data_IF_328682568076
#
_entry.id   IF_328682568076
#
_cell.length_a   1.000
_cell.length_b   1.000
_cell.length_c   1.000
_cell.angle_alpha   90.00
_cell.angle_beta   90.00
_cell.angle_gamma   90.00
#
_symmetry.space_group_name_H-M   'P 1'
#
loop_
_entity.id
_entity.type
_entity.pdbx_description
1 polymer ?
#
# COMPACT_ATOMS: atom_id res chain seq x y z
N UNK A 1 47.76 -15.76 -14.28
CA UNK A 1 47.04 -15.86 -13.00
C UNK A 1 47.63 -14.85 -12.14
N UNK A 2 46.76 -13.60 -11.49
CA UNK A 2 47.45 -13.26 -10.32
C UNK A 2 46.51 -13.24 -9.62
N UNK A 3 46.94 -13.71 -8.26
CA UNK A 3 45.96 -14.32 -6.85
C UNK A 3 46.08 -12.73 -6.11
N UNK A 4 44.45 -11.85 -5.94
CA UNK A 4 44.53 -10.89 -5.20
C UNK A 4 43.98 -11.07 -4.10
N UNK A 5 44.84 -11.13 -3.19
CA UNK A 5 44.51 -11.16 -1.64
C UNK A 5 43.51 -10.17 -0.96
N UNK A 6 42.03 -11.14 -0.76
CA UNK A 6 41.18 -10.50 -0.41
C UNK A 6 41.73 -10.73 1.29
N UNK A 7 42.12 -9.62 1.83
CA UNK A 7 42.40 -9.67 3.12
C UNK A 7 42.21 -7.81 3.66
N UNK A 8 40.45 -7.64 4.48
CA UNK A 8 40.73 -6.58 4.90
C UNK A 8 40.04 -5.51 3.94
N UNK A 9 39.09 -5.54 3.95
CA UNK A 9 37.60 -4.52 3.80
C UNK A 9 36.56 -5.10 4.62
N UNK A 10 37.05 -4.67 6.19
CA UNK A 10 35.73 -4.15 7.19
C UNK A 10 35.38 -3.21 6.80
N UNK A 11 34.25 -2.99 5.90
CA UNK A 11 33.66 -1.95 5.78
C UNK A 11 32.62 -1.86 7.29
N UNK A 12 33.24 -1.24 8.35
CA UNK A 12 32.23 -0.92 9.58
C UNK A 12 31.00 -0.67 9.00
N UNK A 13 30.06 -1.11 9.51
CA UNK A 13 28.50 -0.60 9.82
C UNK A 13 28.20 0.71 10.22
N UNK A 14 28.76 1.53 10.28
CA UNK A 14 28.76 3.15 10.31
C UNK A 14 28.99 3.98 9.24
N UNK A 15 27.92 4.14 8.42
CA UNK A 15 27.90 5.39 7.92
C UNK A 15 26.15 4.98 7.69
N UNK A 16 25.28 5.02 8.82
CA UNK A 16 23.85 5.34 8.77
C UNK A 16 23.66 6.70 9.07
N UNK A 17 24.17 6.90 8.24
CA UNK A 17 23.42 9.18 8.31
C UNK A 17 22.06 8.83 8.90
N UNK A 18 21.48 9.18 9.65
CA UNK A 18 20.24 9.46 10.51
C UNK A 18 19.17 10.14 9.75
N UNK A 19 18.28 10.08 8.74
CA UNK A 19 17.43 10.91 8.69
C UNK A 19 16.42 10.45 9.14
N UNK A 20 15.65 11.38 10.23
CA UNK A 20 14.45 11.13 10.86
C UNK A 20 13.56 11.27 10.21
N UNK A 21 12.70 10.49 9.55
CA UNK A 21 11.04 10.76 8.57
C UNK A 21 9.83 10.82 9.61
N UNK A 22 9.87 12.64 9.74
CA UNK A 22 8.56 12.75 10.59
C UNK A 22 7.57 12.52 9.08
N UNK A 23 6.39 11.96 9.34
CA UNK A 23 5.25 11.29 8.33
C UNK A 23 5.14 12.77 7.96
N UNK A 24 3.85 12.32 6.48
CA UNK A 24 3.90 13.21 5.66
C UNK A 24 3.07 14.24 6.40
N UNK A 25 2.25 14.50 7.39
CA UNK A 25 1.57 15.56 8.13
C UNK A 25 2.28 16.37 9.03
N UNK A 26 4.12 15.78 9.26
CA UNK A 26 4.39 16.80 9.72
C UNK A 26 5.84 17.83 9.15
N UNK A 27 6.11 17.48 7.89
CA UNK A 27 7.26 18.40 7.43
C UNK A 27 6.53 20.02 6.59
N UNK A 28 7.27 20.89 7.55
CA UNK A 28 7.25 22.31 7.54
C UNK A 28 8.63 22.46 5.92
N UNK A 29 7.66 22.98 4.83
CA UNK A 29 8.18 22.91 3.16
C UNK A 29 9.36 23.89 3.25
N UNK A 30 10.56 23.59 4.46
CA UNK A 30 11.44 25.04 3.81
C UNK A 30 13.22 23.83 3.04
N UNK A 31 12.98 22.51 3.19
CA UNK A 31 14.26 21.86 2.87
C UNK A 31 13.70 20.92 1.14
N UNK A 32 12.81 20.52 0.67
CA UNK A 32 12.50 19.97 -0.44
C UNK A 32 12.83 20.55 -1.87
N UNK A 33 14.09 20.57 -2.24
CA UNK A 33 14.86 20.68 -3.18
C UNK A 33 14.11 20.63 -5.02
N UNK A 34 13.67 21.22 -5.91
CA UNK A 34 13.59 21.37 -6.70
C UNK A 34 14.09 19.89 -7.84
N UNK A 35 13.36 18.83 -8.03
CA UNK A 35 13.06 17.99 -9.21
C UNK A 35 12.23 18.24 -10.34
N UNK A 36 12.14 18.26 -11.41
CA UNK A 36 11.53 18.60 -12.54
C UNK A 36 10.44 17.26 -12.57
N UNK A 37 9.22 17.63 -13.10
CA UNK A 37 8.27 16.52 -13.21
C UNK A 37 8.93 15.40 -14.71
N UNK A 38 8.86 14.85 -14.68
CA UNK A 38 9.06 13.22 -15.43
C UNK A 38 8.06 12.80 -15.55
N UNK A 39 7.14 13.06 -16.53
CA UNK A 39 5.77 12.06 -16.80
C UNK A 39 5.98 12.30 -18.30
N UNK A 40 6.63 11.09 -18.58
CA UNK A 40 6.09 10.93 -20.30
C UNK A 40 5.20 10.40 -20.56
N UNK A 41 4.27 11.08 -21.48
CA UNK A 41 3.12 10.50 -22.29
C UNK A 41 3.28 9.08 -23.08
N UNK A 42 2.84 8.02 -22.78
CA UNK A 42 2.53 6.82 -23.23
C UNK A 42 1.17 6.20 -23.55
N UNK A 43 1.00 7.01 -25.14
CA UNK A 43 -0.27 6.19 -25.57
C UNK A 43 -0.47 5.02 -26.00
N UNK A 44 -1.06 4.38 -25.37
CA UNK A 44 -1.91 2.81 -25.56
C UNK A 44 -2.32 2.64 -26.62
N UNK A 45 -2.14 1.90 -27.54
CA UNK A 45 -2.51 1.74 -28.80
C UNK A 45 -4.04 0.57 -29.44
N UNK A 46 -5.50 0.68 -29.27
CA UNK A 46 -6.26 0.04 -29.20
C UNK A 46 -6.49 -0.92 -30.12
N UNK A 47 -6.33 -2.36 -29.96
CA UNK A 47 -6.49 -3.66 -30.87
C UNK A 47 -7.85 -4.05 -30.65
N UNK A 48 -8.63 -3.47 -31.16
CA UNK A 48 -10.12 -4.77 -31.67
C UNK A 48 -9.63 -5.95 -32.46
N UNK A 49 -10.61 -6.85 -31.98
CA UNK A 49 -11.17 -7.98 -33.19
C UNK A 49 -12.11 -8.93 -31.69
N UNK A 50 -12.66 -9.57 -32.56
CA UNK A 50 -14.36 -9.99 -31.93
C UNK A 50 -15.25 -10.60 -31.26
N UNK A 51 -16.01 -10.05 -30.86
CA UNK A 51 -17.07 -10.97 -30.07
C UNK A 51 -17.47 -12.47 -31.19
N UNK A 52 -17.69 -13.50 -30.04
CA UNK A 52 -18.30 -14.88 -30.26
C UNK A 52 -19.50 -14.80 -29.57
N UNK A 53 -20.39 -15.40 -30.57
CA UNK A 53 -21.80 -15.75 -29.77
C UNK A 53 -21.97 -16.67 -28.73
N UNK A 54 -22.62 -16.68 -27.85
CA UNK A 54 -23.20 -17.21 -26.36
C UNK A 54 -24.56 -17.67 -27.03
N UNK A 55 -24.73 -19.45 -27.09
CA UNK A 55 -25.46 -20.02 -27.47
C UNK A 55 -26.65 -20.07 -26.31
N UNK A 56 -27.85 -19.59 -25.65
CA UNK A 56 -28.65 -20.06 -24.37
C UNK A 56 -28.81 -21.15 -24.16
N UNK A 57 -28.47 -21.30 -22.99
CA UNK A 57 -29.21 -23.07 -22.41
C UNK A 57 -29.72 -22.56 -20.86
N UNK A 58 -31.51 -22.73 -21.03
CA UNK A 58 -32.34 -22.55 -19.84
C UNK A 58 -31.58 -24.02 -18.73
N UNK A 59 -31.48 -23.68 -18.06
CA UNK A 59 -31.77 -24.50 -16.74
C UNK A 59 -32.21 -24.33 -15.58
N UNK A 60 -34.00 -24.91 -15.56
CA UNK A 60 -34.61 -24.70 -14.18
C UNK A 60 -34.28 -25.32 -13.39
N UNK A 61 -33.71 -24.97 -11.94
CA UNK A 61 -33.74 -25.80 -10.63
C UNK A 61 -33.97 -24.86 -9.42
N UNK A 62 -35.29 -25.56 -9.08
CA UNK A 62 -35.48 -26.13 -7.76
C UNK A 62 -35.49 -24.52 -6.66
N UNK A 63 -36.34 -24.45 -5.86
CA UNK A 63 -36.46 -23.09 -4.84
C UNK A 63 -36.20 -24.12 -3.50
N UNK A 64 -34.95 -23.95 -3.12
CA UNK A 64 -34.66 -24.42 -1.56
C UNK A 64 -35.13 -23.15 -0.72
N UNK A 65 -35.90 -23.33 0.22
CA UNK A 65 -36.35 -22.12 1.38
C UNK A 65 -35.09 -22.33 2.48
N UNK A 66 -34.50 -21.75 2.31
CA UNK A 66 -33.60 -21.65 4.00
C UNK A 66 -33.05 -20.55 4.56
N UNK A 67 -33.95 -19.60 5.25
CA UNK A 67 -33.32 -18.62 5.81
C UNK A 67 -32.43 -18.78 6.55
N UNK A 68 -31.20 -18.45 6.61
CA UNK A 68 -30.23 -17.89 6.57
C UNK A 68 -28.96 -16.88 6.23
N UNK A 69 -29.28 -15.91 5.11
CA UNK A 69 -29.21 -14.79 4.23
C UNK A 69 -28.23 -14.07 5.68
N UNK A 70 -26.97 -14.42 5.81
CA UNK A 70 -26.30 -13.32 6.69
C UNK A 70 -26.92 -12.08 5.93
N UNK A 71 -27.00 -10.98 6.86
CA UNK A 71 -27.97 -9.52 6.35
C UNK A 71 -26.24 -9.01 5.64
N UNK A 72 -26.97 -9.00 4.11
CA UNK A 72 -26.16 -8.05 3.43
C UNK A 72 -25.50 -7.01 3.43
N UNK A 73 -24.22 -6.69 3.84
CA UNK A 73 -24.26 -5.56 4.72
C UNK A 73 -24.25 -4.52 3.77
N UNK A 74 -24.91 -3.00 4.77
CA UNK A 74 -25.14 -2.33 3.94
C UNK A 74 -24.13 -0.94 3.83
N UNK A 75 -22.92 -1.69 3.44
CA UNK A 75 -21.98 -0.57 2.43
C UNK A 75 -22.38 0.73 2.56
N UNK A 76 -23.10 0.94 1.93
CA UNK A 76 -23.79 2.60 1.60
C UNK A 76 -23.74 3.31 2.96
N UNK A 77 -23.96 2.50 4.29
CA UNK A 77 -24.09 2.75 5.52
C UNK A 77 -22.96 3.56 5.67
N UNK A 78 -21.92 2.47 5.50
CA UNK A 78 -20.80 2.41 6.34
C UNK A 78 -20.05 3.52 5.41
N UNK A 79 -19.74 3.64 4.09
CA UNK A 79 -19.23 4.80 3.36
C UNK A 79 -19.82 6.20 3.55
N UNK A 80 -21.29 6.17 3.94
CA UNK A 80 -21.84 7.41 4.21
C UNK A 80 -21.22 8.25 5.87
N UNK A 81 -21.41 7.37 6.81
CA UNK A 81 -20.99 7.52 8.16
C UNK A 81 -18.97 7.97 7.95
N UNK A 82 -18.46 7.27 7.22
CA UNK A 82 -17.22 7.74 6.95
C UNK A 82 -16.94 9.02 6.00
N UNK A 83 -17.83 9.55 5.49
CA UNK A 83 -17.98 10.19 4.56
C UNK A 83 -18.12 11.85 5.44
N UNK A 84 -19.27 11.69 6.42
CA UNK A 84 -19.81 12.39 7.38
C UNK A 84 -18.29 12.75 8.64
N UNK A 85 -17.30 12.12 8.74
CA UNK A 85 -16.50 12.24 9.55
C UNK A 85 -15.11 12.84 8.47
N UNK A 86 -15.51 13.57 7.41
CA UNK A 86 -14.39 14.31 6.23
C UNK A 86 -13.58 15.08 7.15
N UNK A 87 -14.13 16.01 8.10
CA UNK A 87 -12.52 16.82 9.36
C UNK A 87 -11.99 15.90 9.90
N UNK A 88 -12.12 15.08 10.15
CA UNK A 88 -11.35 14.26 11.47
C UNK A 88 -10.29 12.77 10.50
N UNK A 89 -10.66 13.14 8.91
CA UNK A 89 -9.45 11.88 8.59
C UNK A 89 -8.75 12.95 7.59
N UNK A 90 -9.37 14.35 6.81
CA UNK A 90 -8.89 15.20 6.06
C UNK A 90 -7.80 16.11 7.17
N UNK A 91 -6.76 15.53 7.18
CA UNK A 91 -5.79 16.05 8.67
C UNK A 91 -4.79 16.54 7.67
N UNK A 92 -4.10 16.13 7.30
CA UNK A 92 -2.79 16.53 5.97
C UNK A 92 -3.08 18.35 5.72
N UNK A 93 -2.28 19.06 6.27
CA UNK A 93 -2.14 20.62 5.55
C UNK A 93 -1.74 20.54 4.44
N UNK A 94 -1.07 19.77 3.99
CA UNK A 94 -0.28 19.90 2.52
C UNK A 94 0.27 18.39 2.18
N UNK A 95 -0.52 17.53 1.22
CA UNK A 95 0.08 16.76 0.66
C UNK A 95 0.26 16.67 -0.59
N UNK A 96 1.27 15.60 -0.95
CA UNK A 96 1.48 15.72 -2.71
C UNK A 96 0.44 15.23 -3.27
N UNK A 97 -0.28 14.60 -2.63
CA UNK A 97 -1.51 13.67 -2.75
C UNK A 97 -2.08 12.91 -1.96
N UNK A 98 -3.47 12.15 -1.97
CA UNK A 98 -4.40 11.64 -0.95
C UNK A 98 -5.07 10.72 -1.64
N UNK A 99 -5.02 9.24 -1.80
CA UNK A 99 -5.63 8.03 -1.84
C UNK A 99 -6.59 7.50 -1.23
N UNK A 100 -7.62 7.26 -0.94
CA UNK A 100 -8.50 6.76 -0.67
C UNK A 100 -9.62 5.77 -0.80
N UNK A 101 -9.80 4.49 0.06
CA UNK A 101 -10.23 3.35 -0.42
C UNK A 101 -11.04 2.83 0.65
N UNK A 102 -11.99 2.43 0.46
CA UNK A 102 -13.08 1.10 1.63
C UNK A 102 -13.00 0.15 0.95
N UNK A 103 -12.87 -1.22 1.98
CA UNK A 103 -13.03 -2.22 1.50
C UNK A 103 -13.03 -2.79 2.86
N UNK A 104 -13.41 -4.18 2.54
CA UNK A 104 -13.57 -5.78 3.74
C UNK A 104 -12.09 -6.04 3.85
N UNK A 105 -10.94 -6.17 4.69
CA UNK A 105 -10.13 -6.24 4.95
C UNK A 105 -9.97 -7.74 5.08
N UNK A 106 -10.84 -7.89 6.42
CA UNK A 106 -10.71 -8.89 7.44
C UNK A 106 -11.78 -9.78 7.10
N UNK A 107 -12.53 -10.20 6.14
CA UNK A 107 -13.82 -10.58 5.83
C UNK A 107 -14.96 -11.05 6.53
N UNK A 108 -15.10 -9.56 7.41
CA UNK A 108 -16.27 -10.02 8.38
C UNK A 108 -17.53 -8.83 7.90
N UNK A 109 -17.43 -8.45 6.68
CA UNK A 109 -18.51 -7.61 6.95
C UNK A 109 -18.72 -6.34 6.53
N UNK A 110 -17.88 -5.68 7.90
CA UNK A 110 -17.40 -4.80 8.14
C UNK A 110 -16.43 -3.71 6.81
N UNK A 111 -16.63 -2.67 7.13
CA UNK A 111 -16.10 -2.06 6.13
C UNK A 111 -14.80 -1.31 6.33
N UNK A 112 -13.46 -1.64 6.22
CA UNK A 112 -12.43 -0.15 6.77
C UNK A 112 -11.94 0.22 5.57
N UNK A 113 -11.43 1.82 6.21
CA UNK A 113 -10.83 2.97 5.12
C UNK A 113 -9.60 2.75 5.56
N UNK A 114 -8.86 3.20 4.38
CA UNK A 114 -7.38 3.77 4.40
C UNK A 114 -7.69 4.97 3.44
N UNK A 115 -6.77 6.12 4.04
CA UNK A 115 -6.35 7.40 3.28
C UNK A 115 -4.85 7.25 3.62
N UNK A 116 -4.16 7.40 2.41
CA UNK A 116 -2.95 7.30 2.16
C UNK A 116 -2.40 8.66 1.71
N UNK A 117 -1.24 9.07 2.78
CA UNK A 117 -1.10 10.81 2.14
C UNK A 117 0.22 10.63 1.47
N UNK A 118 1.02 11.30 0.06
CA UNK A 118 1.59 11.63 -0.15
C UNK A 118 2.54 12.78 -0.14
N UNK A 119 3.66 12.93 0.69
CA UNK A 119 4.19 14.08 0.47
C UNK A 119 5.59 13.65 -0.27
N UNK A 120 6.16 15.61 -0.73
CA UNK A 120 7.49 15.57 -0.75
C UNK A 120 7.28 15.14 -3.02
N UNK A 121 8.46 14.93 -3.03
CA UNK A 121 8.15 14.18 -4.78
C UNK A 121 7.07 12.85 -4.93
N UNK A 122 6.65 12.69 -4.11
CA UNK A 122 6.09 11.18 -4.08
C UNK A 122 6.48 9.84 -3.69
N UNK A 123 7.65 9.68 -2.36
CA UNK A 123 8.05 9.28 -2.40
C UNK A 123 8.24 8.70 -0.46
N UNK A 124 7.32 9.97 0.02
CA UNK A 124 6.59 9.40 0.92
C UNK A 124 5.43 9.29 1.73
N UNK A 125 5.01 7.91 2.15
CA UNK A 125 3.65 7.65 2.39
C UNK A 125 3.04 8.01 3.95
N UNK A 126 2.15 8.55 4.41
CA UNK A 126 1.78 8.39 5.89
C UNK A 126 0.31 7.42 5.50
N UNK A 127 -0.20 6.25 6.27
CA UNK A 127 -1.45 5.87 6.09
C UNK A 127 -2.04 5.92 7.03
N UNK A 128 -3.34 5.98 7.29
CA UNK A 128 -4.40 5.51 8.54
C UNK A 128 -5.70 4.74 7.68
N UNK A 129 -5.39 3.96 8.57
CA UNK A 129 -7.09 3.11 8.56
C UNK A 129 -7.65 2.89 9.77
N UNK A 130 -9.12 2.88 9.23
CA UNK A 130 -10.32 3.52 9.87
C UNK A 130 -11.41 2.58 10.23
N UNK A 131 -11.70 2.04 10.54
CA UNK A 131 -13.36 1.25 11.39
C UNK A 131 -14.32 2.74 11.32
N UNK A 132 -15.17 2.61 11.27
CA UNK A 132 -16.78 3.86 11.62
C UNK A 132 -17.80 2.57 11.48
N UNK A 133 -18.46 3.23 12.72
CA UNK A 133 -19.67 2.53 13.40
C UNK A 133 -20.75 3.32 12.64
N UNK A 134 -21.68 2.00 11.21
CA UNK A 134 -22.73 2.83 10.70
C UNK A 134 -23.42 3.83 11.08
N UNK A 135 -24.20 2.98 12.37
CA UNK A 135 -25.46 3.71 13.17
C UNK A 135 -25.27 4.85 14.09
N UNK A 136 -24.01 4.79 14.51
CA UNK A 136 -23.32 6.04 15.67
C UNK A 136 -22.70 6.94 14.79
N UNK A 137 -22.08 6.51 13.58
CA UNK A 137 -21.10 7.55 12.71
C UNK A 137 -19.87 7.78 13.68
N UNK A 138 -19.53 7.07 14.54
CA UNK A 138 -18.53 7.09 15.58
C UNK A 138 -16.93 6.39 14.77
N UNK A 139 -16.24 7.06 14.27
CA UNK A 139 -15.00 6.48 13.66
C UNK A 139 -13.75 6.64 14.36
N UNK A 140 -13.43 5.40 14.34
CA UNK A 140 -12.23 5.01 15.01
C UNK A 140 -10.72 4.77 14.37
N UNK A 141 -9.60 5.11 14.24
CA UNK A 141 -8.26 4.96 14.17
C UNK A 141 -7.85 3.51 14.47
N UNK A 142 -7.56 2.52 13.53
CA UNK A 142 -6.81 1.58 13.70
C UNK A 142 -5.19 1.58 13.71
N UNK A 143 -4.65 0.47 14.80
CA UNK A 143 -3.47 0.73 15.58
C UNK A 143 -2.76 0.43 14.08
N UNK A 144 -1.27 0.58 13.77
CA UNK A 144 -0.93 -0.16 12.99
C UNK A 144 0.16 -0.41 13.71
N UNK A 145 1.18 -1.31 13.74
CA UNK A 145 2.46 -2.28 13.93
C UNK A 145 3.31 -2.21 12.58
N UNK A 146 4.81 -2.11 12.76
CA UNK A 146 5.41 -3.27 12.13
C UNK A 146 6.68 -4.27 12.56
N UNK A 147 6.70 -5.20 11.69
CA UNK A 147 7.25 -6.28 12.16
C UNK A 147 8.76 -5.70 12.89
N UNK A 148 9.47 -5.49 12.05
CA UNK A 148 11.05 -5.09 11.92
C UNK A 148 10.98 -3.18 12.89
N UNK A 149 9.97 -3.33 13.17
CA UNK A 149 10.12 -1.66 14.09
C UNK A 149 11.79 -1.16 15.42
N UNK A 150 11.82 -2.29 15.64
CA UNK A 150 13.13 -2.58 16.28
C UNK A 150 14.60 -2.08 15.81
N UNK A 151 14.52 -2.70 14.55
CA UNK A 151 15.51 -1.71 13.29
C UNK A 151 15.46 -0.98 12.93
N UNK A 152 14.84 -0.10 13.10
CA UNK A 152 13.83 0.71 11.73
C UNK A 152 14.28 2.17 12.95
N UNK A 153 15.50 2.78 12.42
CA UNK A 153 15.29 4.29 12.67
C UNK A 153 15.60 4.88 11.17
N UNK A 154 14.25 5.48 11.35
CA UNK A 154 14.22 6.50 10.05
C UNK A 154 12.81 6.26 8.94
N UNK A 155 11.78 5.49 9.84
CA UNK A 155 10.58 4.48 8.67
C UNK A 155 10.32 5.66 7.55
N UNK A 156 9.83 5.10 6.48
CA UNK A 156 9.16 5.68 5.65
C UNK A 156 7.67 4.44 5.25
N UNK A 157 6.62 4.64 5.31
CA UNK A 157 5.57 4.19 5.73
C UNK A 157 5.61 2.92 4.17
N UNK A 158 4.59 2.09 4.11
CA UNK A 158 4.58 1.33 2.61
C UNK A 158 3.53 2.62 2.00
N UNK A 159 4.13 2.23 0.40
CA UNK A 159 3.67 2.88 -0.37
C UNK A 159 1.95 2.48 -1.33
N UNK A 160 1.01 2.36 -0.39
CA UNK A 160 -0.31 1.48 -0.64
C UNK A 160 -0.40 1.82 -1.96
N UNK A 161 -0.86 3.06 -2.01
CA UNK A 161 -1.61 3.94 -3.03
C UNK A 161 -1.38 3.95 -4.34
N UNK A 162 0.63 3.78 -4.13
CA UNK A 162 1.09 3.66 -5.15
C UNK A 162 1.34 2.14 -6.57
N UNK A 163 0.70 1.11 -5.71
CA UNK A 163 0.63 -0.20 -6.39
C UNK A 163 -0.48 0.07 -7.96
N UNK A 164 0.28 -0.03 -9.05
CA UNK A 164 -0.10 0.51 -10.07
C UNK A 164 -1.17 -0.37 -11.00
N UNK A 165 -1.31 -1.50 -10.56
CA UNK A 165 -2.37 -2.32 -10.79
C UNK A 165 -3.58 -2.08 -10.23
N UNK A 166 -5.08 -1.85 -10.86
CA UNK A 166 -5.99 -2.03 -10.36
C UNK A 166 -6.92 -3.26 -9.98
N UNK A 167 -5.44 -4.70 -10.12
CA UNK A 167 -5.52 -5.69 -9.50
C UNK A 167 -4.51 -6.00 -8.26
N UNK A 168 -4.34 -6.48 -7.62
CA UNK A 168 -3.52 -7.41 -6.59
C UNK A 168 -3.76 -8.60 -6.31
N UNK A 169 -2.39 -9.72 -6.19
CA UNK A 169 -2.65 -11.07 -5.68
C UNK A 169 -2.79 -11.11 -3.81
N UNK A 170 -4.04 -11.13 -3.22
CA UNK A 170 -3.85 -11.26 -2.32
C UNK A 170 -4.14 -13.13 -1.76
N UNK A 171 -3.17 -12.97 -0.29
CA UNK A 171 -2.61 -14.69 -0.27
C UNK A 171 -3.86 -14.83 1.00
N UNK A 172 -4.66 -15.73 1.22
CA UNK A 172 -5.28 -16.41 2.48
C UNK A 172 -4.68 -17.82 2.88
N UNK A 173 -4.66 -17.69 4.08
CA UNK A 173 -4.10 -18.86 5.12
C UNK A 173 -5.11 -18.70 6.57
N UNK A 174 -5.73 -19.91 6.42
CA UNK A 174 -6.48 -19.96 7.52
C UNK A 174 -7.83 -18.95 6.59
N UNK A 175 -7.63 -18.13 7.97
CA UNK A 175 -8.83 -16.46 8.05
C UNK A 175 -8.08 -15.57 8.20
N UNK A 176 -6.55 -15.30 7.54
CA UNK A 176 -5.80 -14.43 7.42
C UNK A 176 -5.79 -14.00 6.29
N UNK A 177 -6.09 -12.84 5.67
CA UNK A 177 -5.56 -12.18 4.82
C UNK A 177 -4.37 -11.56 4.48
N UNK A 178 -3.21 -11.82 3.47
CA UNK A 178 -2.59 -10.84 3.49
C UNK A 178 -2.28 -10.06 1.86
N UNK A 179 -2.15 -8.96 2.13
CA UNK A 179 -2.07 -8.00 1.04
C UNK A 179 -0.75 -7.43 0.29
N UNK A 180 -0.10 -7.51 -0.36
CA UNK A 180 0.62 -7.29 -1.18
C UNK A 180 1.33 -5.51 -0.65
N UNK A 181 2.32 -4.99 -0.23
CA UNK A 181 2.73 -3.69 0.30
C UNK A 181 4.20 -3.52 -0.48
N UNK A 182 4.36 -2.43 -0.89
CA UNK A 182 6.15 -2.10 -0.30
C UNK A 182 6.24 -0.59 -0.37
N UNK A 183 7.57 -0.21 0.49
CA UNK A 183 7.90 1.13 0.57
C UNK A 183 9.05 1.22 -0.89
N UNK A 184 8.85 2.39 -1.51
CA UNK A 184 10.00 3.03 -1.96
C UNK A 184 10.16 4.58 -2.11
N UNK A 185 11.43 4.48 -1.58
CA UNK A 185 12.31 6.08 -1.01
C UNK A 185 13.52 6.04 -2.01
N UNK A 186 13.58 7.53 -2.53
CA UNK A 186 15.19 7.83 -3.16
C UNK A 186 15.07 9.23 -2.33
N UNK A 187 16.60 9.68 -2.09
CA UNK A 187 17.73 10.64 -1.80
C UNK A 187 18.53 11.26 -2.77
N UNK A 188 17.93 11.98 -3.73
CA UNK A 188 18.45 12.37 -5.19
C UNK A 188 18.92 11.40 -5.69
N UNK A 189 19.97 11.58 -6.81
CA UNK A 189 20.45 10.39 -7.69
C UNK A 189 21.94 9.61 -7.21
N UNK A 190 22.14 9.82 -5.45
CA UNK A 190 22.90 8.87 -5.14
C UNK A 190 21.92 7.40 -3.97
N UNK A 191 21.08 7.46 -3.90
CA UNK A 191 20.19 6.66 -2.96
C UNK A 191 18.91 6.17 -3.03
N UNK A 192 18.36 4.98 -2.97
CA UNK A 192 17.50 4.38 -2.94
C UNK A 192 16.94 3.20 -1.60
N UNK A 193 15.93 3.35 -1.71
CA UNK A 193 15.31 1.94 -1.06
C UNK A 193 14.27 1.69 -1.25
N UNK A 194 14.09 0.13 -1.66
CA UNK A 194 12.93 -0.61 -1.32
C UNK A 194 12.97 -1.79 -0.32
N UNK A 195 11.19 -1.51 0.19
CA UNK A 195 10.98 -2.66 1.41
C UNK A 195 10.04 -3.69 1.03
N UNK A 196 10.01 -4.62 0.95
CA UNK A 196 8.90 -5.28 0.33
C UNK A 196 7.89 -5.91 2.45
N UNK A 197 6.20 -5.74 1.71
CA UNK A 197 5.87 -6.08 2.68
C UNK A 197 4.30 -6.85 2.39
N UNK A 198 3.95 -7.23 3.34
CA UNK A 198 2.42 -7.55 3.12
C UNK A 198 2.20 -6.90 4.43
N UNK A 199 0.25 -6.63 4.12
CA UNK A 199 -0.29 -6.15 5.69
C UNK A 199 -1.50 -6.60 5.88
N UNK A 200 -1.86 -7.10 7.19
CA UNK A 200 -2.95 -7.63 7.44
C UNK A 200 -3.89 -6.62 8.44
N UNK A 201 -4.97 -6.98 8.37
CA UNK A 201 -6.19 -6.65 8.99
C UNK A 201 -6.80 -7.60 10.26
N UNK A 202 -6.53 -7.60 11.44
CA UNK A 202 -7.22 -8.11 12.28
C UNK A 202 -7.79 -7.78 13.84
N UNK A 203 -8.25 -7.64 14.27
CA UNK A 203 -8.89 -7.37 16.20
C UNK A 203 -8.76 -5.96 15.85
N UNK A 204 -9.47 -5.03 14.75
CA UNK A 204 -8.81 -3.54 15.22
C UNK A 204 -7.65 -3.02 14.84
N UNK A 205 -7.02 -4.06 14.38
CA UNK A 205 -5.24 -3.97 14.20
C UNK A 205 -4.86 -4.06 12.85
N UNK A 206 -3.80 -3.49 11.69
CA UNK A 206 -3.08 -3.53 11.24
C UNK A 206 -1.75 -3.58 11.37
N UNK A 207 -1.16 -4.83 10.83
CA UNK A 207 0.01 -5.42 11.12
C UNK A 207 0.87 -5.46 9.44
N UNK A 208 1.84 -4.71 9.13
CA UNK A 208 2.71 -4.99 8.29
C UNK A 208 3.91 -5.74 8.70
N UNK A 209 4.31 -6.91 7.54
CA UNK A 209 5.26 -8.00 7.57
C UNK A 209 6.16 -7.25 7.08
N UNK A 210 7.73 -7.21 7.32
CA UNK A 210 8.60 -6.77 6.26
C UNK A 210 9.10 -8.30 5.99
N UNK A 211 9.19 -8.37 4.78
CA UNK A 211 10.10 -9.37 3.95
C UNK A 211 11.30 -9.28 3.76
N UNK A 212 11.81 -8.39 3.30
CA UNK A 212 13.00 -7.52 3.32
C UNK A 212 13.10 -6.35 2.42
N UNK A 213 14.40 -5.90 2.54
CA UNK A 213 14.74 -4.79 1.66
C UNK A 213 16.17 -4.93 0.82
N UNK A 214 15.98 -3.97 -0.25
CA UNK A 214 17.54 -3.46 -0.65
C UNK A 214 18.23 -1.95 -0.70
N UNK A 215 18.87 -2.16 -1.07
CA UNK A 215 19.51 -0.63 -0.62
C UNK A 215 20.27 -0.50 -1.45
N UNK A 216 20.15 0.91 -2.77
CA UNK A 216 21.41 1.13 -3.63
C UNK A 216 22.05 2.41 -3.40
N UNK A 217 23.15 2.69 -3.21
CA UNK A 217 23.98 3.79 -3.43
C UNK A 217 25.01 3.70 -4.51
N UNK A 218 25.09 5.26 -4.93
CA UNK A 218 25.85 5.34 -6.43
C UNK A 218 27.03 6.40 -5.57
N UNK A 219 28.32 6.40 -6.00
CA UNK A 219 29.59 7.26 -5.62
C UNK A 219 29.81 8.21 -5.83
N UNK A 220 30.85 8.93 -5.66
CA UNK A 220 31.22 10.12 -6.22
C UNK A 220 31.83 10.14 -7.68
N UNK A 221 31.76 8.70 -8.11
CA UNK A 221 32.47 8.34 -9.34
C UNK A 221 31.24 7.95 -10.25
N UNK A 222 29.93 7.82 -9.90
CA UNK A 222 28.91 6.80 -10.55
C UNK A 222 28.87 5.49 -10.46
N UNK A 223 30.04 4.87 -9.56
CA UNK A 223 30.12 3.40 -9.83
C UNK A 223 28.35 2.65 -8.29
N UNK A 224 27.27 2.24 -8.63
CA UNK A 224 26.25 1.54 -8.11
C UNK A 224 26.62 0.82 -7.33
N UNK A 225 26.43 0.50 -6.20
CA UNK A 225 26.66 -0.75 -5.31
C UNK A 225 24.96 -1.20 -4.36
N UNK A 226 24.64 -2.33 -4.96
CA UNK A 226 23.46 -2.59 -3.77
C UNK A 226 23.72 -3.67 -3.36
N UNK A 227 22.72 -3.80 -1.93
CA UNK A 227 23.15 -4.48 -0.90
C UNK A 227 21.34 -5.19 -0.50
N UNK A 228 21.25 -6.56 -0.54
CA UNK A 228 19.88 -7.18 -0.34
C UNK A 228 19.47 -7.23 1.22
N UNK A 229 18.77 -7.40 1.80
CA UNK A 229 18.75 -7.53 3.06
C UNK A 229 16.78 -8.44 3.21
N UNK A 230 17.18 -9.46 4.39
CA UNK A 230 15.82 -10.38 4.35
C UNK A 230 15.31 -9.76 5.66
N UNK A 231 14.57 -11.06 6.24
CA UNK A 231 13.51 -10.17 7.34
C UNK A 231 13.90 -10.40 8.58
N UNK A 232 15.43 -10.67 8.62
CA UNK A 232 15.77 -10.83 9.97
C UNK A 232 17.02 -9.29 9.85
N UNK A 233 16.60 -8.86 8.67
CA UNK A 233 17.34 -7.32 8.48
C UNK A 233 19.05 -7.44 8.23
N UNK A 234 19.24 -9.36 7.88
CA UNK A 234 20.64 -9.69 7.62
C UNK A 234 20.83 -9.64 5.83
N UNK A 235 22.20 -9.36 5.81
CA UNK A 235 22.60 -9.28 4.24
C UNK A 235 22.43 -10.41 3.41
N UNK A 236 22.13 -10.88 2.50
CA UNK A 236 21.80 -11.40 1.83
C UNK A 236 21.91 -11.24 0.03
N UNK A 237 21.29 -12.55 -0.72
CA UNK A 237 21.60 -12.71 -2.35
C UNK A 237 20.56 -11.66 -2.69
N UNK A 238 21.10 -11.51 -3.47
CA UNK A 238 20.09 -11.37 -5.06
C UNK A 238 18.84 -12.05 -4.91
N UNK A 239 19.09 -13.45 -5.40
CA UNK A 239 18.27 -14.45 -5.45
C UNK A 239 17.98 -14.89 -4.60
N UNK A 240 18.30 -14.98 -3.43
CA UNK A 240 17.27 -15.13 -1.78
C UNK A 240 16.33 -14.07 -1.70
N UNK A 241 16.71 -12.88 -2.21
CA UNK A 241 15.50 -11.03 -1.73
C UNK A 241 14.57 -11.60 -2.56
N UNK A 242 14.73 -12.19 -4.01
CA UNK A 242 13.57 -12.64 -5.08
C UNK A 242 12.68 -13.63 -4.87
N UNK A 243 13.26 -14.21 -3.95
CA UNK A 243 12.72 -15.54 -3.61
C UNK A 243 11.62 -15.69 -1.98
N UNK A 244 11.89 -14.22 -1.69
CA UNK A 244 11.22 -14.41 -0.45
C UNK A 244 9.47 -14.21 -0.28
N UNK A 245 9.15 -13.36 -1.27
CA UNK A 245 7.55 -13.50 -1.46
C UNK A 245 6.85 -14.87 -2.25
N UNK A 246 7.47 -15.57 -3.00
CA UNK A 246 7.50 -17.06 -2.99
C UNK A 246 7.67 -17.59 -2.02
N UNK A 247 8.69 -17.48 -1.45
CA UNK A 247 8.44 -18.41 0.08
C UNK A 247 7.22 -18.10 1.02
N UNK A 248 7.27 -16.75 1.29
CA UNK A 248 6.17 -16.15 2.39
C UNK A 248 4.72 -16.92 1.94
N UNK A 249 4.50 -16.42 0.58
CA UNK A 249 2.88 -17.35 -0.02
C UNK A 249 2.75 -18.65 -0.47
N UNK A 250 4.22 -19.35 -0.52
CA UNK A 250 3.97 -20.71 -1.39
C UNK A 250 2.92 -21.50 -1.20
N UNK A 251 1.98 -21.51 0.27
CA UNK A 251 1.57 -22.35 1.06
C UNK A 251 -0.14 -21.87 1.13
N UNK A 252 0.03 -21.02 0.67
CA UNK A 252 -1.49 -19.74 0.42
C UNK A 252 -2.19 -19.95 -0.57
N UNK A 253 -3.29 -19.85 -0.42
CA UNK A 253 -4.17 -19.27 -1.22
C UNK A 253 -4.03 -18.47 -1.98
N UNK A 254 -4.11 -18.03 -3.28
CA UNK A 254 -4.04 -16.70 -4.01
C UNK A 254 -5.59 -16.39 -4.65
N UNK A 255 -5.69 -15.24 -4.30
CA UNK A 255 -7.18 -14.35 -4.61
C UNK A 255 -6.78 -12.95 -5.42
N UNK A 256 -7.40 -13.30 -6.43
CA UNK A 256 -7.15 -11.58 -7.18
C UNK A 256 -8.57 -10.82 -6.96
N UNK A 257 -7.51 -9.53 -6.41
CA UNK A 257 -8.65 -8.35 -5.85
C UNK A 257 -8.17 -7.40 -6.56
N UNK A 258 -9.31 -6.12 -6.50
CA UNK A 258 -9.40 -4.99 -7.05
C UNK A 258 -8.87 -4.25 -6.01
N UNK A 259 -7.67 -3.45 -6.85
CA UNK A 259 -6.98 -2.33 -5.77
C UNK A 259 -7.41 -0.88 -6.26
N UNK A 260 -8.95 -0.85 -6.12
CA UNK A 260 -9.08 0.42 -6.42
C UNK A 260 -9.22 1.73 -5.89
N UNK A 261 -9.18 2.91 -5.94
CA UNK A 261 -8.14 4.13 -4.83
C UNK A 261 -8.81 5.56 -6.04
N UNK A 262 -9.79 6.44 -5.09
CA UNK A 262 -10.26 7.85 -5.55
C UNK A 262 -8.73 8.68 -4.91
N UNK A 263 -8.19 8.73 -5.87
CA UNK A 263 -7.30 9.60 -5.99
C UNK A 263 -7.33 10.81 -6.52
N UNK A 264 -7.21 12.32 -5.43
CA UNK A 264 -7.37 13.51 -5.49
C UNK A 264 -6.74 14.17 -4.75
N UNK A 265 -6.75 15.41 -4.82
CA UNK A 265 -6.12 16.50 -3.90
C UNK A 265 -7.45 17.09 -2.95
N UNK A 266 -6.46 17.22 -1.79
CA UNK A 266 -7.29 17.47 -0.34
C UNK A 266 -8.25 18.90 -0.75
N UNK A 267 -7.89 19.73 -1.23
CA UNK A 267 -8.84 20.79 -1.43
C UNK A 267 -10.22 20.16 -2.80
N UNK A 268 -9.80 19.89 -3.33
CA UNK A 268 -11.00 18.60 -4.87
C UNK A 268 -11.94 18.03 -3.39
N UNK A 269 -11.44 17.43 -2.48
CA UNK A 269 -12.24 16.50 -1.97
C UNK A 269 -13.41 17.15 -0.74
N UNK A 270 -12.34 17.87 -0.27
CA UNK A 270 -12.90 18.90 0.66
C UNK A 270 -14.46 19.75 0.11
N UNK A 271 -13.94 19.96 -1.21
CA UNK A 271 -15.41 20.30 -2.25
C UNK A 271 -16.29 19.63 -2.66
N UNK A 272 -16.19 18.38 -2.70
CA UNK A 272 -17.34 17.27 -3.17
C UNK A 272 -18.39 17.55 -2.32
N UNK A 273 -19.00 17.38 -2.82
CA UNK A 273 -20.38 16.87 -2.02
C UNK A 273 -20.35 15.66 -1.15
N UNK A 274 -20.85 14.70 0.12
CA UNK A 274 -20.93 13.68 0.70
C UNK A 274 -21.07 13.26 -0.69
N UNK A 275 -22.50 13.21 -1.13
CA UNK A 275 -23.28 11.96 -2.27
C UNK A 275 -22.10 11.76 -3.37
N UNK A 276 -21.45 12.80 -4.04
CA UNK A 276 -20.37 12.58 -4.78
C UNK A 276 -19.41 11.96 -4.42
N UNK A 277 -18.83 11.93 -3.04
CA UNK A 277 -17.63 11.40 -2.39
C UNK A 277 -18.33 9.87 -2.39
N UNK A 278 -19.00 9.87 -1.32
CA UNK A 278 -19.87 8.61 -1.63
C UNK A 278 -19.83 7.67 -3.01
N UNK A 279 -20.35 8.16 -3.61
CA UNK A 279 -19.98 7.39 -5.24
C UNK A 279 -19.29 6.89 -5.09
N UNK A 280 -17.99 7.79 -5.52
CA UNK A 280 -16.47 7.19 -5.57
C UNK A 280 -16.16 6.41 -4.47
N UNK A 281 -16.01 6.35 -3.21
CA UNK A 281 -15.84 5.95 -2.68
C UNK A 281 -16.45 4.39 -2.87
N UNK A 282 -17.83 4.19 -2.72
CA UNK A 282 -18.86 2.54 -2.96
C UNK A 282 -17.99 2.04 -4.12
N UNK A 283 -17.40 2.49 -5.33
CA UNK A 283 -16.75 2.40 -6.89
C UNK A 283 -15.27 1.18 -6.18
N UNK A 284 -14.98 2.00 -5.41
CA UNK A 284 -13.83 1.13 -4.41
C UNK A 284 -13.74 -0.39 -4.19
N UNK A 285 -15.30 -0.41 -3.92
CA UNK A 285 -15.43 -1.90 -2.71
C UNK A 285 -15.74 -2.84 -4.06
N UNK A 286 -15.67 -2.24 -5.61
CA UNK A 286 -15.59 -3.42 -6.58
C UNK A 286 -15.08 -3.98 -6.96
#
# INVERSE_FOLDING_TARGET
>A
MKKYNLKNIIISAAALTVISALGACGLNEKDAAKGNSLFEEVTDTTSNTPAADYASSENTAEESTGDDFAEIPDYEAYVNAFVQNKDKWLVCEDPSGLAIRAYDYNSDGSIEFVTSYAAGSGYYSSNHFYHVNPESGELTELSMEYTDQENMEGLSEADLSMYKSSQSDVYLDGDTYYYPAFDYSKSGSSESAETKYFFTVKDDKVTFISLGSVYTYTDEAGAEQTTYYDDANEETTQEIYFALEDAFTGSKTKITHNNNWVHDSIDNLKALSDEELTRQLMETLN
#
